data_IF_579785160894
#
_entry.id   IF_579785160894
#
_cell.length_a   1.000
_cell.length_b   1.000
_cell.length_c   1.000
_cell.angle_alpha   90.00
_cell.angle_beta   90.00
_cell.angle_gamma   90.00
#
_symmetry.space_group_name_H-M   'P 1'
#
loop_
_entity.id
_entity.type
_entity.pdbx_description
1 polymer ?
#
# COMPACT_ATOMS: atom_id res chain seq x y z
N UNK A 1 -26.13 20.44 -47.40
CA UNK A 1 -26.65 21.70 -46.69
C UNK A 1 -28.12 21.06 -45.70
N UNK A 2 -27.25 20.16 -45.05
CA UNK A 2 -26.72 20.43 -43.87
C UNK A 2 -27.38 21.40 -43.03
N UNK A 3 -27.71 21.14 -41.24
CA UNK A 3 -27.84 21.63 -40.02
C UNK A 3 -28.97 21.33 -39.58
N UNK A 4 -29.35 20.41 -38.71
CA UNK A 4 -29.83 20.38 -37.69
C UNK A 4 -28.77 19.32 -36.47
N UNK A 5 -27.85 20.18 -36.21
CA UNK A 5 -27.14 19.47 -35.38
C UNK A 5 -28.09 19.04 -34.15
N UNK A 6 -27.84 17.69 -33.95
CA UNK A 6 -28.52 16.57 -32.96
C UNK A 6 -27.44 17.37 -32.03
N UNK A 7 -27.90 17.76 -31.17
CA UNK A 7 -27.61 18.05 -29.60
C UNK A 7 -27.60 16.66 -29.31
N UNK A 8 -26.28 15.56 -29.01
CA UNK A 8 -26.25 14.54 -28.36
C UNK A 8 -26.35 15.31 -27.00
N UNK A 9 -27.21 14.75 -25.99
CA UNK A 9 -27.36 15.08 -24.30
C UNK A 9 -26.17 13.80 -24.11
N UNK A 10 -25.15 14.19 -24.16
CA UNK A 10 -24.19 13.57 -23.20
C UNK A 10 -24.91 13.01 -21.64
N UNK A 11 -25.62 11.92 -21.41
CA UNK A 11 -25.99 12.62 -19.92
C UNK A 11 -24.39 11.63 -18.82
N UNK A 12 -24.42 13.24 -18.74
CA UNK A 12 -22.75 13.38 -17.74
C UNK A 12 -23.72 12.35 -16.06
N UNK A 13 -23.60 11.44 -16.66
CA UNK A 13 -23.98 10.37 -14.91
C UNK A 13 -22.54 10.39 -14.07
N UNK A 14 -22.88 11.92 -12.87
CA UNK A 14 -22.62 11.53 -12.02
C UNK A 14 -22.48 10.60 -10.64
N UNK A 15 -22.34 9.34 -11.13
CA UNK A 15 -22.88 8.48 -10.47
C UNK A 15 -22.12 7.00 -10.60
N UNK A 16 -20.84 7.36 -10.71
CA UNK A 16 -19.44 6.09 -10.91
C UNK A 16 -19.20 5.69 -10.17
N UNK A 17 -20.01 4.49 -9.48
CA UNK A 17 -19.17 3.51 -8.60
C UNK A 17 -18.22 2.61 -9.22
N UNK A 18 -16.92 2.82 -7.97
CA UNK A 18 -15.80 2.26 -8.60
C UNK A 18 -15.75 0.87 -7.60
N UNK A 19 -15.51 -0.33 -8.12
CA UNK A 19 -15.30 -1.32 -7.15
C UNK A 19 -13.78 -1.68 -7.54
N UNK A 20 -12.74 -2.21 -6.18
CA UNK A 20 -11.42 -2.21 -6.67
C UNK A 20 -11.43 -2.34 -5.10
N UNK A 21 -9.95 -3.01 -5.08
CA UNK A 21 -9.07 -3.21 -3.68
C UNK A 21 -8.23 -2.29 -3.58
N UNK A 22 -8.69 -1.82 -2.03
CA UNK A 22 -8.01 -0.60 -1.32
C UNK A 22 -7.02 -0.91 -0.77
N UNK A 23 -6.10 0.22 -0.33
CA UNK A 23 -5.33 0.30 1.03
C UNK A 23 -5.22 1.67 1.69
N UNK A 24 -6.07 1.46 2.58
CA UNK A 24 -5.75 2.74 3.87
C UNK A 24 -4.59 3.18 3.72
N UNK A 25 -4.01 4.66 3.18
CA UNK A 25 -2.82 5.09 3.92
C UNK A 25 -2.71 5.88 4.64
N UNK A 26 -3.79 6.28 4.95
CA UNK A 26 -4.18 7.55 6.15
C UNK A 26 -5.94 7.28 6.55
N UNK A 27 -5.69 7.48 8.19
CA UNK A 27 -7.00 7.50 8.60
C UNK A 27 -6.95 8.47 10.06
N UNK A 28 -8.08 8.86 10.58
CA UNK A 28 -8.08 9.82 11.62
C UNK A 28 -9.25 9.35 12.15
N UNK A 29 -10.00 10.08 13.33
CA UNK A 29 -11.41 9.91 13.45
C UNK A 29 -12.57 10.53 12.41
N UNK A 30 -11.96 11.23 11.70
CA UNK A 30 -13.54 11.65 10.72
C UNK A 30 -12.86 11.12 9.43
N UNK A 31 -11.94 10.86 8.76
CA UNK A 31 -11.78 10.75 7.31
C UNK A 31 -10.92 9.83 7.13
N UNK A 32 -10.35 9.12 5.67
CA UNK A 32 -9.24 8.56 5.72
C UNK A 32 -9.35 8.50 4.39
N UNK A 33 -7.91 7.81 3.54
CA UNK A 33 -7.27 8.44 2.61
C UNK A 33 -7.36 6.79 1.93
N UNK A 34 -7.72 6.33 0.67
CA UNK A 34 -7.62 4.90 0.55
C UNK A 34 -6.47 4.76 -0.80
N UNK A 35 -6.25 4.14 -1.50
CA UNK A 35 -5.31 4.06 -2.69
C UNK A 35 -5.83 2.83 -3.65
N UNK A 36 -6.51 3.02 -4.45
CA UNK A 36 -6.38 1.99 -5.43
C UNK A 36 -4.87 0.88 -5.92
N UNK A 37 -5.31 -0.02 -5.20
CA UNK A 37 -3.67 -0.92 -5.55
C UNK A 37 -3.38 -1.16 -7.11
N UNK A 38 -4.47 -1.26 -7.88
CA UNK A 38 -4.13 -1.61 -9.58
C UNK A 38 -3.81 -0.07 -10.06
N UNK A 39 -4.83 0.64 -9.82
CA UNK A 39 -4.76 2.22 -10.74
C UNK A 39 -3.96 2.72 -9.94
N UNK A 40 -3.16 2.83 -8.55
CA UNK A 40 -2.72 3.93 -8.01
C UNK A 40 -3.42 5.03 -7.71
N UNK A 41 -4.69 5.64 -7.82
CA UNK A 41 -5.57 6.41 -7.73
C UNK A 41 -6.02 6.39 -6.19
N UNK A 42 -6.03 8.01 -5.86
CA UNK A 42 -6.32 8.24 -4.15
C UNK A 42 -7.63 9.02 -4.88
N UNK A 43 -8.53 7.78 -3.05
CA UNK A 43 -9.50 8.52 -2.38
C UNK A 43 -9.82 9.01 -1.15
N UNK A 44 -10.58 10.27 -1.25
CA UNK A 44 -10.39 10.76 0.23
C UNK A 44 -12.21 10.23 0.66
N UNK A 45 -12.11 9.35 1.75
CA UNK A 45 -13.58 9.29 2.24
C UNK A 45 -14.04 10.61 3.01
N UNK A 46 -15.28 11.06 2.64
CA UNK A 46 -16.34 12.02 3.52
C UNK A 46 -16.03 11.64 5.06
N UNK A 47 -16.11 10.26 5.24
CA UNK A 47 -16.27 9.75 6.25
C UNK A 47 -15.32 8.84 6.75
N UNK A 48 -15.04 8.73 8.01
CA UNK A 48 -14.10 7.61 9.02
C UNK A 48 -15.48 6.13 9.25
N UNK A 49 -15.79 5.38 8.13
CA UNK A 49 -16.36 4.48 9.25
C UNK A 49 -15.71 3.01 10.39
N UNK A 50 -14.47 3.34 10.81
CA UNK A 50 -13.38 2.83 11.92
C UNK A 50 -12.64 2.30 11.38
N UNK A 51 -12.30 2.71 9.75
CA UNK A 51 -10.48 2.01 9.22
C UNK A 51 -9.59 2.90 9.63
N UNK A 52 -8.54 1.55 10.05
CA UNK A 52 -7.63 2.22 9.93
C UNK A 52 -6.02 2.03 8.84
N UNK A 53 -4.90 2.91 9.18
CA UNK A 53 -4.03 2.41 8.21
C UNK A 53 -3.26 1.26 8.49
N UNK A 54 -3.63 0.93 6.85
CA UNK A 54 -2.78 -0.70 6.85
C UNK A 54 -4.19 -1.78 6.77
N UNK A 55 -5.24 -1.13 6.66
CA UNK A 55 -6.73 -2.26 6.04
C UNK A 55 -6.46 -1.84 4.66
N UNK A 56 -6.77 -2.87 4.01
CA UNK A 56 -7.24 -3.71 2.79
C UNK A 56 -8.45 -4.30 2.91
N UNK A 57 -9.18 -3.04 1.95
CA UNK A 57 -10.14 -3.31 1.26
C UNK A 57 -10.35 -4.00 -0.28
N UNK A 58 -11.58 -5.15 -0.52
CA UNK A 58 -12.10 -5.20 -1.26
C UNK A 58 -13.51 -4.37 -1.26
N UNK A 59 -13.80 -3.03 -1.99
CA UNK A 59 -14.27 -2.27 -1.50
C UNK A 59 -15.37 -1.79 -3.41
N UNK A 60 -16.76 -0.87 -2.52
CA UNK A 60 -17.71 -0.49 -4.07
C UNK A 60 -17.56 0.94 -2.96
N UNK A 61 -16.14 1.81 -3.93
CA UNK A 61 -16.88 3.54 -3.46
C UNK A 61 -17.91 4.26 -4.37
N UNK A 62 -18.51 5.50 -4.30
CA UNK A 62 -19.40 6.09 -4.88
C UNK A 62 -18.93 7.66 -4.48
N UNK A 63 -18.95 8.17 -5.24
CA UNK A 63 -18.97 10.46 -4.90
C UNK A 63 -20.31 10.54 -3.82
N UNK A 64 -19.50 11.32 -3.08
CA UNK A 64 -20.43 11.99 -2.10
C UNK A 64 -21.10 13.26 -2.12
N UNK A 65 -22.60 13.05 -2.51
CA UNK A 65 -23.32 13.90 -3.07
C UNK A 65 -23.43 14.95 -1.99
N UNK A 66 -24.18 16.68 -2.03
CA UNK A 66 -23.82 16.69 -3.65
C UNK A 66 -22.26 17.39 -4.40
N UNK A 67 -21.51 17.81 -3.68
CA UNK A 67 -20.31 18.34 -4.23
C UNK A 67 -19.63 17.70 -4.78
N UNK A 68 -19.72 15.60 -4.48
CA UNK A 68 -18.95 14.89 -5.06
C UNK A 68 -17.07 15.10 -5.04
N UNK A 69 -16.51 15.98 -4.19
CA UNK A 69 -15.34 15.93 -3.34
C UNK A 69 -14.83 14.85 -3.03
N UNK A 70 -15.26 14.02 -2.07
CA UNK A 70 -15.06 13.09 -1.56
C UNK A 70 -15.94 11.45 -2.06
N UNK A 71 -15.52 10.36 -1.36
CA UNK A 71 -15.88 9.26 -1.59
C UNK A 71 -16.65 8.98 -0.46
N UNK A 72 -17.52 8.06 -0.60
CA UNK A 72 -18.07 7.11 0.50
C UNK A 72 -17.66 5.62 0.12
N UNK A 73 -17.61 4.69 1.15
CA UNK A 73 -18.01 3.02 0.81
C UNK A 73 -19.57 2.99 1.42
N UNK A 74 -19.66 2.74 -0.31
CA UNK A 74 -21.06 1.87 -0.24
C UNK A 74 -21.50 0.62 -0.03
N UNK A 75 -20.29 -0.63 -0.01
CA UNK A 75 -20.08 -1.84 -0.10
C UNK A 75 -18.56 -2.41 0.79
N UNK A 76 -17.97 -3.49 1.51
CA UNK A 76 -17.25 -4.18 1.74
C UNK A 76 -17.63 -5.12 1.54
N UNK A 77 -16.98 -6.21 0.82
CA UNK A 77 -16.63 -7.26 0.47
C UNK A 77 -15.66 -7.93 1.22
N UNK A 78 -14.61 -7.40 1.42
CA UNK A 78 -13.13 -7.75 2.20
C UNK A 78 -12.80 -6.92 2.95
N UNK A 79 -12.76 -7.03 4.27
CA UNK A 79 -11.42 -6.54 4.66
C UNK A 79 -10.53 -7.17 5.66
N UNK A 80 -8.50 -7.28 5.19
CA UNK A 80 -8.03 -6.99 6.10
C UNK A 80 -6.91 -6.42 6.65
N UNK A 81 -6.31 -6.64 7.94
CA UNK A 81 -5.63 -5.34 8.37
C UNK A 81 -3.98 -5.88 8.23
N UNK A 82 -3.51 -5.13 7.62
CA UNK A 82 -1.52 -5.45 7.44
C UNK A 82 -0.91 -4.84 8.80
N UNK A 83 -0.28 -5.55 9.37
CA UNK A 83 0.68 -4.53 10.45
C UNK A 83 2.11 -4.85 9.93
N UNK A 84 2.95 -3.26 9.93
CA UNK A 84 4.09 -3.05 9.48
C UNK A 84 4.71 -2.78 11.12
N UNK A 85 5.79 -3.55 11.71
CA UNK A 85 6.57 -3.42 12.64
C UNK A 85 8.49 -3.85 12.09
N UNK A 86 8.88 -2.60 13.44
CA UNK A 86 10.39 -3.33 13.13
C UNK A 86 10.64 -4.63 14.04
N UNK A 87 11.74 -5.57 13.76
CA UNK A 87 11.87 -7.00 14.54
C UNK A 87 13.21 -6.35 15.06
N UNK A 88 13.19 -6.83 16.54
CA UNK A 88 15.07 -7.35 16.94
C UNK A 88 15.52 -8.14 16.32
N UNK A 89 14.68 -8.98 15.67
CA UNK A 89 15.80 -10.15 14.95
C UNK A 89 16.59 -10.10 14.08
N UNK A 90 18.00 -10.17 13.61
CA UNK A 90 18.52 -9.88 12.40
C UNK A 90 18.52 -10.34 11.12
N UNK A 91 18.97 -10.06 10.25
CA UNK A 91 18.65 -10.65 8.75
C UNK A 91 19.17 -11.73 8.51
N UNK A 92 18.10 -13.07 8.13
CA UNK A 92 18.94 -14.10 7.94
C UNK A 92 19.92 -14.49 7.24
N UNK A 93 20.51 -15.61 7.12
CA UNK A 93 21.83 -15.93 6.27
C UNK A 93 21.59 -15.62 4.69
N UNK A 94 20.46 -15.87 4.49
CA UNK A 94 20.21 -15.69 3.21
C UNK A 94 19.71 -14.33 2.93
N UNK A 95 19.15 -13.36 3.67
CA UNK A 95 19.41 -11.67 3.43
C UNK A 95 20.50 -10.83 3.22
N UNK A 96 21.21 -11.82 4.60
CA UNK A 96 22.72 -10.99 4.24
C UNK A 96 23.85 -11.64 3.30
N UNK A 97 23.44 -12.92 2.42
CA UNK A 97 24.06 -13.29 1.34
C UNK A 97 23.57 -12.03 0.03
N UNK A 98 22.60 -11.99 0.14
CA UNK A 98 22.11 -11.01 -1.22
C UNK A 98 22.66 -9.77 -0.90
N UNK A 99 22.98 -9.27 0.25
CA UNK A 99 23.41 -7.90 0.89
C UNK A 99 24.62 -7.80 0.25
N UNK A 100 25.32 -8.83 1.08
CA UNK A 100 26.80 -9.08 0.34
C UNK A 100 27.10 -8.80 -1.11
N UNK A 101 26.32 -9.45 -1.87
CA UNK A 101 26.41 -9.57 -3.24
C UNK A 101 26.05 -8.10 -4.22
N UNK A 102 25.24 -7.07 -2.68
CA UNK A 102 24.83 -5.72 -3.59
C UNK A 102 25.87 -4.58 -3.75
N UNK A 103 25.43 -3.41 -3.81
CA UNK A 103 26.19 -2.23 -4.32
C UNK A 103 25.16 -1.58 -2.68
N UNK A 104 25.95 -0.26 -1.93
CA UNK A 104 25.10 0.57 -1.53
C UNK A 104 23.90 1.18 -2.19
N UNK A 105 22.88 1.42 -1.67
CA UNK A 105 21.86 1.70 -2.47
C UNK A 105 20.87 0.91 -3.48
N UNK A 106 21.04 0.29 -3.60
CA UNK A 106 21.10 -1.52 -4.11
C UNK A 106 19.53 -2.20 -3.69
N UNK A 107 18.50 -2.26 -4.40
CA UNK A 107 17.61 -3.30 -3.82
C UNK A 107 17.16 -4.49 -4.44
N UNK A 108 17.18 -5.26 -3.80
CA UNK A 108 16.44 -6.95 -4.66
C UNK A 108 15.09 -7.38 -4.15
N UNK A 109 14.89 -7.72 -4.88
CA UNK A 109 13.32 -8.68 -4.08
C UNK A 109 13.25 -10.17 -4.42
N UNK A 110 12.71 -11.30 -3.88
CA UNK A 110 13.15 -11.83 -4.04
C UNK A 110 11.76 -12.94 -3.56
N UNK A 111 11.47 -13.87 -4.16
CA UNK A 111 10.16 -14.45 -3.63
C UNK A 111 10.86 -16.03 -2.38
N UNK A 112 10.17 -15.91 -1.33
CA UNK A 112 10.25 -16.53 -0.31
C UNK A 112 9.90 -18.22 -0.38
N UNK A 113 11.29 -18.80 -0.33
CA UNK A 113 10.49 -20.59 -0.47
C UNK A 113 9.48 -20.43 0.46
N UNK A 114 8.63 -21.03 -0.05
CA UNK A 114 7.23 -21.01 0.72
C UNK A 114 6.01 -19.90 -0.02
N UNK A 115 5.39 -19.07 1.03
CA UNK A 115 4.46 -17.78 0.78
C UNK A 115 5.11 -17.16 1.41
N UNK A 116 5.05 -15.05 0.56
CA UNK A 116 5.64 -14.31 0.22
C UNK A 116 6.89 -13.76 0.08
N UNK A 117 7.27 -12.94 0.66
CA UNK A 117 8.28 -12.19 -0.39
C UNK A 117 9.18 -11.20 0.65
N UNK A 118 10.62 -11.17 -0.20
CA UNK A 118 11.81 -10.41 0.74
C UNK A 118 12.21 -9.47 -0.20
N UNK A 119 12.32 -8.57 0.13
CA UNK A 119 12.85 -7.70 -0.20
C UNK A 119 14.37 -7.10 0.69
N UNK A 120 15.59 -6.83 -0.28
CA UNK A 120 17.27 -6.61 0.44
C UNK A 120 17.19 -5.60 0.01
N UNK A 121 17.74 -4.68 1.45
CA UNK A 121 17.92 -3.13 0.87
C UNK A 121 19.60 -3.25 1.33
N UNK A 122 20.46 -2.69 0.75
CA UNK A 122 21.38 -1.93 1.03
C UNK A 122 21.90 -1.06 1.55
N UNK A 123 22.21 -0.13 2.50
CA UNK A 123 22.36 1.10 2.94
C UNK A 123 23.46 1.40 3.72
N UNK A 124 24.47 2.97 3.67
CA UNK A 124 25.17 3.00 4.52
C UNK A 124 24.86 2.22 6.12
N UNK A 125 26.10 1.91 6.91
CA UNK A 125 25.78 1.40 8.00
C UNK A 125 25.22 2.45 9.22
N UNK A 126 25.32 3.70 8.80
CA UNK A 126 25.03 5.13 9.44
C UNK A 126 23.92 5.33 8.89
N UNK A 127 23.09 5.15 8.18
CA UNK A 127 21.32 5.46 7.60
C UNK A 127 20.92 4.41 8.10
N UNK A 128 20.89 2.86 8.40
CA UNK A 128 20.50 2.18 8.85
C UNK A 128 18.94 2.22 9.59
N UNK A 129 18.91 3.00 10.99
CA UNK A 129 18.05 3.27 11.39
C UNK A 129 16.94 4.13 10.34
N UNK A 130 17.62 5.59 10.30
CA UNK A 130 16.88 6.66 9.70
C UNK A 130 16.02 5.27 8.30
N UNK A 131 16.78 4.42 7.49
CA UNK A 131 16.47 3.92 6.18
C UNK A 131 15.08 3.18 6.92
N UNK A 132 15.26 1.95 7.92
CA UNK A 132 14.43 0.99 8.40
C UNK A 132 13.03 2.05 8.73
N UNK A 133 13.15 3.40 9.45
CA UNK A 133 11.59 4.06 9.63
C UNK A 133 11.17 4.53 8.59
N UNK A 134 11.94 4.99 7.11
CA UNK A 134 11.19 5.89 5.83
C UNK A 134 10.64 4.03 5.35
N UNK A 135 11.25 2.90 5.43
CA UNK A 135 10.53 1.45 5.24
C UNK A 135 8.93 1.19 5.43
N UNK A 136 8.80 1.44 7.24
CA UNK A 136 7.70 1.26 7.81
C UNK A 136 6.66 2.20 7.68
N UNK A 137 6.99 3.76 7.15
CA UNK A 137 6.29 4.92 6.98
C UNK A 137 6.12 5.00 5.73
N UNK A 138 6.74 4.19 4.75
CA UNK A 138 6.42 4.02 3.52
C UNK A 138 5.24 3.53 2.94
N UNK A 139 4.52 4.23 1.79
CA UNK A 139 2.99 3.76 1.77
C UNK A 139 3.18 2.44 0.80
N UNK A 140 3.95 2.87 -0.39
CA UNK A 140 4.63 2.14 -1.53
C UNK A 140 4.93 0.42 -0.38
N UNK A 141 5.72 0.44 0.47
CA UNK A 141 5.26 -1.09 1.53
C UNK A 141 4.26 -1.33 1.48
N UNK A 142 3.42 -0.44 1.89
CA UNK A 142 1.63 -0.72 2.51
C UNK A 142 0.98 -1.62 1.06
N UNK A 143 1.11 -0.57 -0.12
CA UNK A 143 0.49 -0.62 -1.17
C UNK A 143 1.31 -2.55 -1.78
N UNK A 144 2.11 -2.75 -1.99
CA UNK A 144 3.06 -3.78 -2.14
C UNK A 144 2.47 -4.68 -0.96
N UNK A 145 2.32 -4.94 0.30
CA UNK A 145 1.62 -6.14 0.67
C UNK A 145 0.42 -6.26 0.63
N UNK A 146 -0.59 -5.58 0.36
CA UNK A 146 -1.87 -5.09 0.14
C UNK A 146 -2.63 -5.79 -1.77
N UNK A 147 -1.32 -6.16 -2.71
CA UNK A 147 -1.33 -6.71 -3.71
C UNK A 147 -1.31 -8.07 -3.09
N UNK A 148 -0.64 -8.44 -2.52
CA UNK A 148 -0.39 -10.11 -1.65
C UNK A 148 -1.95 -10.55 -0.96
N UNK A 149 -2.50 -11.59 -1.76
CA UNK A 149 -3.76 -11.80 -0.76
C UNK A 149 -3.50 -12.81 0.45
N UNK A 150 -2.68 -13.30 1.06
CA UNK A 150 -2.39 -13.68 1.97
C UNK A 150 -1.52 -13.15 3.40
N UNK A 151 -0.71 -11.79 2.54
CA UNK A 151 -0.29 -11.10 3.31
C UNK A 151 -1.07 -10.09 4.69
N UNK A 152 -0.55 -10.40 5.58
CA UNK A 152 -0.84 -9.48 6.83
C UNK A 152 -0.33 -9.17 7.58
N UNK A 153 1.17 -9.72 7.59
CA UNK A 153 2.26 -8.74 8.14
C UNK A 153 3.30 -8.37 7.12
N UNK A 154 4.14 -7.34 7.57
CA UNK A 154 5.23 -6.87 7.33
C UNK A 154 6.24 -6.35 8.28
N UNK A 155 7.35 -7.70 8.21
CA UNK A 155 8.58 -7.14 9.20
C UNK A 155 9.81 -6.94 8.70
N UNK A 156 10.51 -5.71 8.91
CA UNK A 156 11.56 -5.23 9.04
C UNK A 156 12.25 -5.38 9.90
N UNK A 157 13.62 -5.89 9.16
CA UNK A 157 15.04 -6.45 10.32
C UNK A 157 15.93 -5.83 9.88
N UNK A 158 16.77 -5.81 10.44
CA UNK A 158 18.05 -5.16 10.65
C UNK A 158 19.49 -5.07 10.70
N UNK A 159 20.53 -4.69 10.28
CA UNK A 159 21.74 -5.41 10.84
C UNK A 159 22.53 -3.80 10.64
N UNK A 160 22.75 -3.17 11.75
CA UNK A 160 23.15 -1.93 11.58
C UNK A 160 24.94 -1.96 11.27
N UNK A 161 25.78 -3.10 11.70
CA UNK A 161 26.90 -2.57 11.19
C UNK A 161 27.17 -2.84 9.47
N UNK A 162 26.44 -3.73 9.15
CA UNK A 162 26.34 -3.88 7.56
C UNK A 162 26.12 -3.05 7.10
N UNK A 163 25.06 -2.52 7.22
CA UNK A 163 23.80 -1.51 6.49
C UNK A 163 22.84 -2.52 5.72
N UNK A 164 22.22 -3.67 5.83
CA UNK A 164 21.29 -4.67 5.79
C UNK A 164 20.12 -4.29 5.93
N UNK A 165 19.22 -4.09 5.38
CA UNK A 165 17.63 -4.53 5.89
C UNK A 165 17.20 -5.50 4.76
N UNK A 166 16.13 -6.02 5.65
CA UNK A 166 15.48 -6.82 5.16
C UNK A 166 14.01 -6.77 5.65
N UNK A 167 13.16 -6.66 4.48
CA UNK A 167 11.13 -6.37 4.52
C UNK A 167 11.28 -7.66 4.07
N UNK A 168 10.11 -8.23 4.82
CA UNK A 168 9.53 -9.50 5.29
C UNK A 168 7.94 -9.23 4.91
N UNK A 169 7.63 -9.75 4.05
CA UNK A 169 5.86 -10.13 3.72
C UNK A 169 5.66 -11.11 3.85
N UNK A 170 4.66 -11.17 5.27
CA UNK A 170 4.62 -12.61 5.85
C UNK A 170 2.98 -12.55 5.51
N UNK A 171 2.64 -14.17 5.58
CA UNK A 171 0.71 -14.51 5.96
C UNK A 171 1.01 -14.39 7.58
#
# INVERSE_FOLDING_TARGET
MSDTDGIETADIDGSEQSTARYVVTNADADTAVLRDIDSGQVHTLADNPGIEVGDVLDATLAPEPPLEIADRIVAVDERRHVRRHESEEPPTAHEREIAADQAVGELTRRERAGMGEIHVITVPPAETADAVQDVLDDDGTLERAARMDDVVRVEVRSDSETGTISVRYLP
#
